data_IF_036856576007
#
_entry.id   IF_036856576007
#
_cell.length_a   1.000
_cell.length_b   1.000
_cell.length_c   1.000
_cell.angle_alpha   90.00
_cell.angle_beta   90.00
_cell.angle_gamma   90.00
#
_symmetry.space_group_name_H-M   'P 1'
#
loop_
_entity.id
_entity.type
_entity.pdbx_description
1 polymer ?
#
# COMPACT_ATOMS: atom_id res chain seq x y z
N UNK A 1 1.23 -12.72 19.98
CA UNK A 1 1.59 -11.33 19.25
C UNK A 1 1.60 -11.23 18.01
N UNK A 2 0.25 -11.02 17.87
CA UNK A 2 0.17 -10.19 15.96
C UNK A 2 0.98 -9.53 15.41
N UNK A 3 2.03 -9.84 14.39
CA UNK A 3 2.22 -8.85 13.70
C UNK A 3 1.71 -7.89 12.77
N UNK A 4 1.01 -7.25 12.99
CA UNK A 4 -0.31 -6.85 11.96
C UNK A 4 0.08 -5.39 11.47
N UNK A 5 0.45 -5.23 9.84
CA UNK A 5 0.54 -4.03 9.47
C UNK A 5 2.31 -4.18 8.90
N UNK A 6 3.06 -4.93 8.40
CA UNK A 6 4.05 -4.40 7.27
C UNK A 6 3.80 -2.84 7.00
N UNK A 7 4.20 -1.50 7.27
CA UNK A 7 4.61 -0.62 7.09
C UNK A 7 5.09 -0.68 5.88
N UNK A 8 4.43 0.09 4.71
CA UNK A 8 4.97 -0.31 3.33
C UNK A 8 6.36 0.36 3.01
N UNK A 9 7.11 -0.08 3.26
CA UNK A 9 8.55 0.70 3.39
C UNK A 9 8.82 0.45 1.53
N UNK A 10 8.22 1.44 1.49
CA UNK A 10 8.89 1.85 -0.03
C UNK A 10 10.14 2.15 0.40
N UNK A 11 10.94 1.14 -0.49
CA UNK A 11 12.41 1.44 -0.85
C UNK A 11 12.60 2.52 -1.89
N UNK A 12 13.10 4.00 -1.49
CA UNK A 12 13.63 4.59 -1.88
C UNK A 12 15.30 4.66 -1.87
N UNK A 13 15.64 4.34 -3.07
CA UNK A 13 16.83 4.78 -2.80
C UNK A 13 17.74 6.35 -2.47
N UNK A 14 17.92 6.65 -0.94
CA UNK A 14 17.78 8.13 -0.84
C UNK A 14 19.14 8.07 -1.34
N UNK A 15 20.75 7.53 -1.29
CA UNK A 15 21.62 7.63 -1.74
C UNK A 15 21.89 7.69 -3.16
N UNK A 16 21.01 7.58 -4.05
CA UNK A 16 20.39 7.69 -5.89
C UNK A 16 20.53 8.99 -5.95
N UNK A 17 18.80 9.20 -5.03
CA UNK A 17 18.64 11.01 -5.37
C UNK A 17 19.40 12.11 -4.55
N UNK A 18 19.87 12.38 -3.32
CA UNK A 18 21.28 12.85 -3.14
C UNK A 18 21.95 12.77 -3.83
N UNK A 19 23.04 11.88 -4.53
CA UNK A 19 24.10 11.81 -5.46
C UNK A 19 23.25 12.67 -6.89
N UNK A 20 22.05 12.56 -7.06
CA UNK A 20 21.81 13.27 -7.94
C UNK A 20 22.03 14.74 -8.15
N UNK A 21 20.86 15.12 -6.40
CA UNK A 21 20.90 16.83 -6.18
C UNK A 21 21.86 17.18 -6.22
N UNK A 22 23.31 16.73 -6.15
CA UNK A 22 24.40 16.96 -5.70
C UNK A 22 25.53 17.65 -7.22
N UNK A 23 24.69 16.58 -7.95
CA UNK A 23 25.17 16.32 -9.56
C UNK A 23 24.83 17.33 -9.93
N UNK A 24 22.91 17.77 -9.59
CA UNK A 24 22.72 19.43 -10.26
C UNK A 24 23.28 20.62 -9.57
N UNK A 25 24.18 20.59 -8.46
CA UNK A 25 24.27 21.71 -7.97
C UNK A 25 24.28 21.69 -6.40
N UNK A 26 23.44 21.10 -5.93
CA UNK A 26 23.01 21.40 -4.56
C UNK A 26 24.08 21.37 -3.48
N UNK A 27 24.02 21.45 -2.30
CA UNK A 27 24.57 21.38 -1.23
C UNK A 27 24.37 19.87 -0.27
N UNK A 28 24.99 18.93 -0.02
CA UNK A 28 25.26 18.29 0.77
C UNK A 28 23.59 18.09 1.42
N UNK A 29 23.91 19.25 2.68
CA UNK A 29 23.17 19.57 3.49
C UNK A 29 21.44 19.62 2.92
N UNK A 30 21.45 20.37 1.51
CA UNK A 30 20.34 20.67 0.70
C UNK A 30 19.79 19.44 0.60
N UNK A 31 20.75 18.59 0.06
CA UNK A 31 20.46 17.28 -0.79
C UNK A 31 19.60 16.32 -0.35
N UNK A 32 20.23 16.17 0.85
CA UNK A 32 19.38 14.99 2.11
C UNK A 32 18.42 16.03 2.11
N UNK A 33 18.10 17.43 2.90
CA UNK A 33 16.89 17.62 3.33
C UNK A 33 15.88 17.52 2.22
N UNK A 34 16.01 17.81 1.30
CA UNK A 34 15.08 17.71 0.34
C UNK A 34 14.70 16.15 0.13
N UNK A 35 15.80 15.36 0.23
CA UNK A 35 15.85 13.30 0.27
C UNK A 35 14.34 13.43 1.11
N UNK A 36 14.53 14.12 2.16
CA UNK A 36 13.94 13.50 3.65
C UNK A 36 12.68 14.30 3.12
N UNK A 37 12.33 15.76 3.18
CA UNK A 37 10.74 16.08 2.66
C UNK A 37 10.13 15.43 1.50
N UNK A 38 11.42 15.06 0.51
CA UNK A 38 9.97 13.85 -0.47
C UNK A 38 9.47 12.64 -0.14
N UNK A 39 11.06 11.66 0.60
CA UNK A 39 10.81 10.84 1.25
C UNK A 39 9.06 10.52 2.37
N UNK A 40 9.03 11.56 2.79
CA UNK A 40 8.18 11.65 3.84
C UNK A 40 6.75 12.21 2.81
N UNK A 41 6.75 13.26 1.90
CA UNK A 41 5.64 12.91 1.58
C UNK A 41 5.54 11.79 0.31
N UNK A 42 6.42 11.51 -0.29
CA UNK A 42 6.21 9.82 -0.61
C UNK A 42 5.29 8.94 0.17
N UNK A 43 5.89 8.77 1.23
CA UNK A 43 5.40 7.86 2.38
C UNK A 43 3.44 8.55 2.78
N UNK A 44 3.59 9.97 3.05
CA UNK A 44 2.40 10.02 3.17
C UNK A 44 0.91 10.10 2.24
N UNK A 45 1.82 9.99 1.12
CA UNK A 45 0.54 9.98 0.30
C UNK A 45 0.26 8.69 -0.18
N UNK A 46 1.25 7.65 -0.12
CA UNK A 46 1.01 6.32 -0.07
C UNK A 46 0.13 5.40 0.82
N UNK A 47 0.41 6.23 2.07
CA UNK A 47 -0.40 5.36 3.39
C UNK A 47 -2.16 6.15 3.27
N UNK A 48 -2.14 7.33 2.47
CA UNK A 48 -3.67 7.88 2.30
C UNK A 48 -4.33 6.97 0.96
N UNK A 49 -3.40 6.76 -0.46
CA UNK A 49 -3.92 6.11 -0.96
C UNK A 49 -4.10 4.56 -0.39
N UNK A 50 -3.92 3.84 -0.04
CA UNK A 50 -3.77 2.58 0.40
C UNK A 50 -4.98 2.56 1.86
N UNK A 51 -5.32 3.60 1.85
CA UNK A 51 -6.56 3.53 3.16
C UNK A 51 -8.03 3.59 2.00
N UNK A 52 -7.54 3.86 0.57
CA UNK A 52 -8.74 4.62 -0.25
C UNK A 52 -8.57 2.79 -0.80
N UNK A 53 -8.26 1.95 -1.28
CA UNK A 53 -8.49 0.90 -1.56
C UNK A 53 -8.59 -0.20 -0.84
N UNK A 54 -8.93 -1.36 -1.22
CA UNK A 54 -9.33 -2.35 -0.80
C UNK A 54 -7.69 -3.24 -1.26
N UNK A 55 -6.96 -4.03 -0.75
CA UNK A 55 -5.91 -5.07 -1.13
C UNK A 55 -6.59 -6.35 -1.34
N UNK A 56 -6.21 -6.69 -2.73
CA UNK A 56 -6.01 -7.69 -3.96
C UNK A 56 -5.98 -8.96 -2.59
N UNK A 57 -5.74 -9.11 -1.33
CA UNK A 57 -6.01 -10.09 -0.73
C UNK A 57 -7.18 -9.98 0.47
N UNK A 58 -7.55 -9.06 0.77
CA UNK A 58 -9.13 -8.66 0.94
C UNK A 58 -10.02 -8.62 -0.17
N UNK A 59 -9.77 -8.31 -1.02
CA UNK A 59 -11.20 -8.39 -2.03
C UNK A 59 -11.24 -9.63 -2.31
N UNK A 60 -10.17 -10.49 -2.12
CA UNK A 60 -9.92 -12.21 -2.57
C UNK A 60 -11.12 -12.77 -1.48
N UNK A 61 -10.73 -12.41 -0.16
CA UNK A 61 -11.50 -12.93 0.86
C UNK A 61 -12.81 -12.57 0.36
N UNK A 62 -13.37 -11.35 0.24
CA UNK A 62 -14.62 -10.46 0.09
C UNK A 62 -15.05 -11.57 -0.77
N UNK A 63 -14.48 -11.64 -1.88
CA UNK A 63 -15.32 -12.87 -3.31
C UNK A 63 -15.71 -13.92 -2.68
N UNK A 64 -14.80 -14.71 -1.95
CA UNK A 64 -15.08 -16.32 -1.35
C UNK A 64 -15.94 -15.96 -0.72
N UNK A 65 -16.32 -15.46 -0.13
CA UNK A 65 -17.70 -15.01 1.16
C UNK A 65 -18.33 -14.81 0.44
N UNK A 66 -18.86 -13.91 -0.84
CA UNK A 66 -20.02 -13.95 -1.70
C UNK A 66 -20.24 -15.18 -2.37
N UNK A 67 -19.30 -15.57 -2.69
CA UNK A 67 -19.46 -17.14 -3.47
C UNK A 67 -20.39 -18.17 -3.07
N UNK A 68 -19.45 -18.02 -1.60
CA UNK A 68 -20.13 -18.90 0.03
C UNK A 68 -20.95 -18.76 0.22
N UNK A 69 -21.86 -17.63 -0.01
CA UNK A 69 -23.42 -17.24 0.61
C UNK A 69 -24.38 -17.37 -0.31
N UNK A 70 -24.16 -16.89 -1.91
CA UNK A 70 -24.57 -17.52 -3.54
C UNK A 70 -25.21 -19.48 -3.08
N UNK A 71 -23.98 -19.71 -3.19
CA UNK A 71 -23.94 -21.41 -3.33
C UNK A 71 -24.33 -21.56 -2.13
N UNK A 72 -24.74 -21.41 -0.90
CA UNK A 72 -25.62 -21.60 0.25
C UNK A 72 -27.21 -21.35 0.26
N UNK A 73 -27.28 -19.82 -0.84
CA UNK A 73 -28.39 -19.44 -1.15
C UNK A 73 -29.24 -20.47 -1.87
N UNK A 74 -28.27 -20.95 -3.30
CA UNK A 74 -28.90 -21.79 -4.11
C UNK A 74 -29.32 -23.09 -3.15
N UNK A 75 -28.48 -23.28 -2.70
CA UNK A 75 -29.05 -24.99 -2.01
C UNK A 75 -30.14 -24.73 -1.30
N UNK A 76 -30.52 -23.96 -0.64
CA UNK A 76 -31.67 -23.37 0.12
C UNK A 76 -32.92 -23.39 -0.92
N UNK A 77 -32.83 -22.38 -1.85
CA UNK A 77 -33.95 -22.37 -3.17
C UNK A 77 -34.28 -24.06 -3.42
N UNK A 78 -33.11 -24.95 -3.93
CA UNK A 78 -33.10 -25.68 -4.48
C UNK A 78 -33.63 -26.87 -3.23
N UNK A 79 -33.50 -27.05 -2.11
CA UNK A 79 -34.24 -28.08 -1.02
C UNK A 79 -35.77 -27.79 -0.92
N UNK A 80 -36.10 -26.42 -1.21
CA UNK A 80 -37.68 -25.73 -0.98
C UNK A 80 -38.43 -26.07 -1.66
N UNK A 81 -38.23 -26.54 -2.78
CA UNK A 81 -39.02 -27.32 -4.05
C UNK A 81 -39.25 -28.73 -4.40
#
# INVERSE_FOLDING_TARGET
>A
MAYNGKQRAFLVDTLALVRKLEKEGFESKHAEAITDAVTQVLSDSLENVAQLYVSNGEMQKIQMSIEADISKFKSQVNSSQ
#
